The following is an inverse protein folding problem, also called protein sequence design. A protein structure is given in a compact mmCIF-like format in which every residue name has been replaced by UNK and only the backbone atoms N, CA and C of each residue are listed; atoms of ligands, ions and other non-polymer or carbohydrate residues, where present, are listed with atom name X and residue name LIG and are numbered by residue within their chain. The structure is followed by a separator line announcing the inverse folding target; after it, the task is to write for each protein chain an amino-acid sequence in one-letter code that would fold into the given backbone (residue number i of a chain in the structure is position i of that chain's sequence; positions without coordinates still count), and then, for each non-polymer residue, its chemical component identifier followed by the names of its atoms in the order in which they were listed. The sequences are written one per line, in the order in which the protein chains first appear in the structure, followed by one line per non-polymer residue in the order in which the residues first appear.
data_IF_630376517515
#
_entry.id   IF_630376517515
#
_cell.length_a   1.000
_cell.length_b   1.000
_cell.length_c   1.000
_cell.angle_alpha   90.00
_cell.angle_beta   90.00
_cell.angle_gamma   90.00
#
_symmetry.space_group_name_H-M   'P 1'
#
loop_
_entity.id
_entity.type
_entity.pdbx_description
1 polymer ?
#
# COMPACT_ATOMS: atom_id res chain seq x y z
N UNK A 1 -15.19 7.35 -10.59
CA UNK A 1 -14.88 7.45 -9.66
C UNK A 1 -14.86 5.98 -9.11
N UNK A 2 -16.66 5.28 -9.36
CA UNK A 2 -16.55 4.15 -8.27
C UNK A 2 -15.91 2.88 -8.89
N UNK A 3 -15.81 3.54 -10.53
CA UNK A 3 -15.19 1.79 -11.30
C UNK A 3 -13.98 2.01 -11.00
N UNK A 4 -13.54 3.15 -10.66
CA UNK A 4 -11.49 3.25 -10.44
C UNK A 4 -11.86 3.23 -9.18
N UNK A 5 -12.23 3.24 -8.06
CA UNK A 5 -12.24 2.92 -6.37
C UNK A 5 -12.25 0.94 -6.64
N UNK A 6 -13.43 0.83 -7.38
CA UNK A 6 -13.25 -0.50 -7.58
C UNK A 6 -11.83 -1.37 -8.20
N UNK A 7 -11.40 -0.66 -9.35
CA UNK A 7 -10.00 -1.37 -9.65
C UNK A 7 -8.70 -0.94 -8.62
N UNK A 8 -8.69 -0.10 -7.59
CA UNK A 8 -7.77 -0.26 -6.71
C UNK A 8 -8.22 -1.13 -5.93
N UNK A 9 -9.56 -1.53 -5.01
CA UNK A 9 -10.05 -3.03 -4.29
C UNK A 9 -9.40 -4.13 -4.89
N UNK A 10 -9.71 -4.08 -6.43
CA UNK A 10 -9.28 -5.31 -6.92
C UNK A 10 -7.75 -5.30 -7.00
N UNK A 11 -6.78 -4.98 -6.65
CA UNK A 11 -5.34 -4.41 -6.93
C UNK A 11 -4.87 -5.01 -5.82
N UNK A 12 -5.62 -4.33 -4.40
CA UNK A 12 -5.36 -4.65 -3.22
C UNK A 12 -5.33 -6.18 -2.66
N UNK A 13 -6.68 -6.75 -3.44
CA UNK A 13 -7.23 -7.64 -3.14
C UNK A 13 -6.29 -8.84 -4.14
N UNK A 14 -5.80 -8.69 -4.63
CA UNK A 14 -5.06 -9.14 -5.53
C UNK A 14 -3.61 -9.36 -5.27
N UNK A 15 -3.05 -8.82 -3.86
CA UNK A 15 -1.76 -8.61 -3.64
C UNK A 15 -1.03 -7.65 -4.50
N UNK A 16 -1.13 -6.81 -5.15
CA UNK A 16 -0.60 -6.10 -6.27
C UNK A 16 -0.78 -4.93 -5.78
N UNK A 17 -0.07 -4.87 -4.67
CA UNK A 17 0.06 -3.53 -3.55
C UNK A 17 1.15 -2.42 -4.35
N UNK A 18 1.75 -2.73 -5.20
CA UNK A 18 2.69 -1.53 -5.62
C UNK A 18 1.62 -0.49 -6.52
N UNK A 19 1.02 -1.32 -7.50
CA UNK A 19 -0.04 -1.14 -9.00
C UNK A 19 -1.09 -0.43 -8.39
N UNK A 20 -1.76 -1.05 -6.87
CA UNK A 20 -2.53 -0.48 -6.00
C UNK A 20 -2.10 0.98 -5.63
N UNK A 21 -1.13 1.01 -5.04
CA UNK A 21 -0.60 2.32 -4.61
C UNK A 21 0.08 3.84 -5.64
N UNK A 22 0.83 3.14 -6.57
CA UNK A 22 0.43 4.14 -8.28
C UNK A 22 -0.68 4.78 -8.33
N UNK A 23 -1.95 3.41 -8.61
CA UNK A 23 -2.88 3.73 -9.40
C UNK A 23 -3.85 5.13 -8.15
N UNK A 24 -3.81 4.67 -7.01
CA UNK A 24 -4.82 5.63 -6.26
C UNK A 24 -3.91 7.13 -5.95
N UNK A 25 -2.97 7.02 -5.98
CA UNK A 25 -1.62 8.06 -5.93
C UNK A 25 -2.34 8.94 -7.71
N UNK A 26 -2.37 8.66 -8.40
CA UNK A 26 -3.21 9.39 -10.09
C UNK A 26 -4.33 9.49 -9.43
N UNK A 27 -5.39 8.58 -9.11
CA UNK A 27 -6.63 9.32 -8.62
C UNK A 27 -6.89 10.10 -7.86
N UNK A 28 -5.69 10.50 -6.80
CA UNK A 28 -6.13 11.09 -5.94
C UNK A 28 -5.52 12.83 -6.93
N UNK A 29 -4.40 12.62 -7.79
CA UNK A 29 -3.85 14.01 -8.72
C UNK A 29 -4.22 14.59 -9.43
N UNK A 30 -6.39 13.86 -9.79
CA UNK A 30 -7.22 14.28 -10.71
C UNK A 30 -8.43 14.20 -10.35
N UNK A 31 -8.38 14.90 -8.73
CA UNK A 31 -9.51 14.98 -7.68
C UNK A 31 -8.88 16.06 -7.10
N UNK A 32 -10.37 16.87 -6.29
CA UNK A 32 -10.00 18.13 -5.61
C UNK A 32 -9.92 17.33 -4.42
N UNK A 33 -8.28 17.39 -4.27
CA UNK A 33 -7.59 16.73 -2.16
C UNK A 33 -7.83 17.43 -1.53
N UNK A 34 -8.60 17.16 -0.61
CA UNK A 34 -7.99 17.95 1.04
C UNK A 34 -6.80 17.78 1.10
N UNK A 35 -6.41 18.07 2.22
CA UNK A 35 -4.75 18.18 2.68
C UNK A 35 -4.37 16.65 3.42
N UNK A 36 -5.79 15.70 3.42
CA UNK A 36 -5.26 14.80 3.96
C UNK A 36 -4.90 13.65 2.53
N UNK A 37 -5.78 13.50 1.60
CA UNK A 37 -5.62 12.93 0.37
C UNK A 37 -4.05 13.49 0.03
N UNK A 38 -3.63 15.07 -0.21
CA UNK A 38 -2.25 15.19 -0.23
C UNK A 38 -1.40 15.02 0.65
N UNK A 39 -1.41 14.29 1.71
CA UNK A 39 -0.30 13.93 2.32
C UNK A 39 -0.36 12.45 2.22
N UNK A 40 -1.29 11.39 2.82
CA UNK A 40 -1.29 10.04 2.43
C UNK A 40 -0.73 10.21 0.98
N UNK A 41 -1.07 10.66 -0.26
CA UNK A 41 -0.40 10.32 -1.43
C UNK A 41 0.57 10.67 -1.57
N UNK A 42 1.44 11.58 -1.46
CA UNK A 42 2.78 12.05 -0.95
C UNK A 42 3.67 10.68 -0.23
N UNK A 43 3.20 10.40 0.47
CA UNK A 43 3.78 9.47 1.73
C UNK A 43 3.91 7.67 0.43
N UNK A 44 2.51 7.43 0.30
CA UNK A 44 2.82 6.36 -0.92
C UNK A 44 4.07 6.86 -2.05
N UNK A 45 4.09 8.17 -2.82
CA UNK A 45 4.71 7.96 -3.81
C UNK A 45 6.14 7.90 -3.48
N UNK A 46 6.50 8.55 -1.90
CA UNK A 46 7.72 8.61 -1.43
C UNK A 46 8.06 6.92 -1.23
N UNK A 47 7.75 6.03 -0.67
CA UNK A 47 7.50 4.87 -0.60
C UNK A 47 8.18 4.08 -1.92
N UNK A 48 7.34 4.21 -2.90
CA UNK A 48 7.31 3.44 -4.10
C UNK A 48 8.31 3.61 -5.01
N UNK A 49 9.56 5.26 -4.34
CA UNK A 49 10.69 5.99 -4.74
C UNK A 49 11.30 4.97 -4.15
N UNK A 50 11.33 4.63 -2.75
CA UNK A 50 12.43 4.66 -2.29
C UNK A 50 12.45 2.88 -2.42
N UNK A 51 11.31 1.96 -2.65
CA UNK A 51 11.65 0.53 -3.23
C UNK A 51 12.30 0.26 -4.25
N UNK A 52 12.42 1.94 -5.17
CA UNK A 52 13.03 1.58 -6.83
C UNK A 52 14.84 2.05 -6.29
N UNK A 53 15.07 2.96 -5.62
CA UNK A 53 16.57 3.16 -4.73
C UNK A 53 17.36 2.69 -4.22
N UNK A 54 17.01 1.72 -3.71
CA UNK A 54 17.92 0.52 -2.66
C UNK A 54 18.53 -0.38 -3.39
N UNK A 55 18.09 -0.64 -4.68
CA UNK A 55 19.41 -1.79 -5.58
C UNK A 55 20.93 -2.08 -5.47
N UNK A 56 21.53 -0.60 -5.58
CA UNK A 56 22.89 -0.75 -5.19
C UNK A 56 23.41 -1.57 -3.46
N UNK A 57 23.08 -1.06 -2.94
CA UNK A 57 22.76 -1.77 -1.16
C UNK A 57 23.49 -3.23 -1.61
N UNK A 58 23.24 -3.93 -2.45
CA UNK A 58 22.84 -5.54 -2.35
C UNK A 58 24.26 -6.27 -3.34
N UNK A 59 25.01 -4.85 -3.70
CA UNK A 59 26.04 -4.99 -4.77
C UNK A 59 27.14 -4.71 -3.62
N UNK A 60 26.92 -4.28 -2.29
CA UNK A 60 28.08 -4.13 -1.18
C UNK A 60 29.12 -5.23 -1.09
N UNK A 61 30.54 -5.05 -1.57
CA UNK A 61 31.30 -6.17 -0.87
C UNK A 61 31.47 -6.08 0.74
N UNK A 62 31.11 -6.97 1.15
CA UNK A 62 30.80 -7.16 2.65
C UNK A 62 31.14 -8.53 3.39
N UNK A 63 32.08 -8.85 4.22
CA UNK A 63 31.93 -10.31 4.83
C UNK A 63 30.29 -10.75 5.21
N UNK A 64 29.74 -9.35 5.73
CA UNK A 64 28.02 -9.59 6.45
C UNK A 64 26.92 -9.32 5.15
N UNK A 65 27.50 -9.60 3.59
CA UNK A 65 26.05 -9.78 2.79
C UNK A 65 25.25 -10.06 2.54
N UNK A 66 25.19 -11.38 3.22
CA UNK A 66 23.62 -12.06 3.47
C UNK A 66 22.97 -11.61 4.42
N UNK A 67 23.72 -11.20 5.52
CA UNK A 67 23.06 -9.87 6.69
C UNK A 67 22.23 -8.99 6.17
N UNK A 68 22.80 -8.21 4.89
CA UNK A 68 22.52 -7.00 4.47
C UNK A 68 21.50 -6.91 3.46
N UNK A 69 21.21 -8.26 2.72
CA UNK A 69 20.70 -9.19 1.77
C UNK A 69 19.33 -8.96 2.96
N UNK A 70 19.15 -9.84 3.93
CA UNK A 70 18.19 -10.28 4.51
C UNK A 70 17.78 -9.00 5.10
N UNK A 71 18.33 -8.28 5.97
CA UNK A 71 17.51 -6.39 5.89
C UNK A 71 16.98 -5.85 5.11
N UNK A 72 17.42 -5.98 4.03
CA UNK A 72 16.88 -5.57 2.93
C UNK A 72 15.47 -5.96 2.41
N UNK A 73 15.65 -7.30 2.45
CA UNK A 73 14.33 -8.39 2.05
C UNK A 73 13.11 -7.63 3.65
N UNK A 74 13.80 -7.71 4.59
CA UNK A 74 12.75 -7.35 5.53
C UNK A 74 12.33 -5.80 5.80
N UNK A 75 12.81 -5.31 5.01
CA UNK A 75 12.75 -3.47 5.02
C UNK A 75 11.65 -3.39 3.33
N UNK A 76 12.27 -4.08 2.33
CA UNK A 76 11.23 -4.50 1.39
C UNK A 76 9.90 -4.86 1.76
N UNK A 77 9.40 -5.75 2.60
CA UNK A 77 8.37 -6.22 3.04
C UNK A 77 8.02 -5.40 4.04
N UNK A 78 8.24 -4.56 4.72
CA UNK A 78 8.28 -3.48 6.05
C UNK A 78 6.91 -2.47 4.26
N UNK A 79 8.00 -1.90 3.69
CA UNK A 79 7.66 -0.49 3.42
C UNK A 79 6.17 -0.77 1.74
N UNK A 80 6.54 -2.45 1.53
CA UNK A 80 5.18 -2.79 1.29
C UNK A 80 3.69 -2.83 1.63
N UNK A 81 4.43 -3.37 3.01
CA UNK A 81 3.25 -3.33 4.03
C UNK A 81 2.38 -1.44 4.60
N UNK A 82 3.70 -0.77 4.37
CA UNK A 82 3.22 0.41 4.84
C UNK A 82 1.89 1.32 3.29
N UNK A 83 2.69 0.88 1.72
CA UNK A 83 1.88 1.09 0.99
C UNK A 83 0.75 0.59 1.00
N UNK A 84 0.58 -0.87 1.47
CA UNK A 84 -0.68 -1.24 1.54
C UNK A 84 -1.67 -0.54 2.48
N UNK A 85 -1.38 -0.33 3.95
CA UNK A 85 -2.24 0.27 4.73
C UNK A 85 -2.51 1.63 4.64
N UNK A 86 -1.46 2.90 3.76
CA UNK A 86 -1.37 3.55 3.31
C UNK A 86 -2.78 3.68 2.09
N UNK A 87 -2.80 2.83 1.35
CA UNK A 87 -3.75 3.21 0.22
C UNK A 87 -5.22 2.48 0.62
N UNK A 88 -5.05 1.78 1.80
CA UNK A 88 -6.77 1.76 2.59
C UNK A 88 -6.70 2.97 3.16
N UNK A 89 -5.98 4.01 3.28
CA UNK A 89 -6.92 4.90 4.72
C UNK A 89 -7.00 6.16 3.16
N UNK A 90 -6.24 5.76 2.18
CA UNK A 90 -6.01 6.62 0.80
C UNK A 90 -7.92 6.39 0.05
N UNK A 91 -7.96 5.18 0.00
CA UNK A 91 -9.32 4.70 -0.52
C UNK A 91 -10.22 5.10 0.20
N UNK A 92 -10.22 4.87 1.66
CA UNK A 92 -11.17 5.98 2.35
C UNK A 92 -11.56 7.03 2.30
N UNK A 93 -10.45 7.90 2.32
CA UNK A 93 -10.94 9.39 1.92
C UNK A 93 -11.58 9.64 0.18
N UNK A 94 -11.04 8.93 -0.47
CA UNK A 94 -11.40 9.17 -1.92
C UNK A 94 -12.57 8.12 -2.00
N UNK A 95 -12.82 7.89 -1.41
CA UNK A 95 -14.40 6.72 -1.39
C UNK A 95 -15.21 7.86 -0.18
N UNK A 96 -14.86 8.61 -0.01
CA UNK A 96 -15.68 9.86 1.02
C UNK A 96 -16.74 8.62 2.39
N UNK A 97 -16.35 7.84 2.76
CA UNK A 97 -16.71 6.55 3.83
C UNK A 97 -17.90 5.48 3.14
N UNK A 98 -17.36 5.64 1.72
CA UNK A 98 -18.15 4.47 1.11
C UNK A 98 -18.06 2.90 1.74
N UNK A 99 -18.80 2.68 2.64
CA UNK A 99 -19.23 1.39 3.30
C UNK A 99 -18.92 0.59 2.11
N UNK A 100 -19.45 0.42 1.00
CA UNK A 100 -19.91 -0.76 -0.07
C UNK A 100 -18.59 -1.12 -0.42
N UNK A 101 -18.14 0.46 -0.90
CA UNK A 101 -16.57 -0.02 -0.99
C UNK A 101 -15.55 -0.56 -0.26
N UNK A 102 -15.74 -0.21 0.75
CA UNK A 102 -14.71 -0.45 2.05
C UNK A 102 -15.28 -2.07 2.22
N UNK A 103 -16.50 -2.57 2.37
CA UNK A 103 -16.45 -4.02 2.57
C UNK A 103 -16.26 -5.02 1.52
N UNK A 104 -15.74 -4.35 0.73
CA UNK A 104 -15.42 -5.31 -0.98
C UNK A 104 -13.56 -5.64 -0.52
N UNK A 105 -13.07 -4.91 0.41
CA UNK A 105 -11.70 -5.10 1.11
C UNK A 105 -11.71 -6.48 1.58
N UNK A 106 -10.58 -7.30 0.67
CA UNK A 106 -10.45 -8.58 1.81
C UNK A 106 -9.50 -8.37 2.85
N UNK A 107 -9.53 -7.81 3.50
CA UNK A 107 -8.41 -7.50 4.84
C UNK A 107 -7.93 -8.92 5.02
N UNK A 108 -6.68 -9.18 4.83
CA UNK A 108 -6.09 -10.61 5.07
C UNK A 108 -5.80 -10.60 6.78
N UNK A 109 -6.07 -9.78 7.26
CA UNK A 109 -6.26 -9.61 9.07
C UNK A 109 -6.88 -9.61 9.61
N UNK A 110 -8.30 -9.82 9.07
CA UNK A 110 -9.53 -9.74 9.32
C UNK A 110 -10.14 -11.19 9.63
N UNK A 111 -9.48 -12.10 8.60
CA UNK A 111 -9.76 -13.87 9.14
C UNK A 111 -8.92 -14.25 10.18
N UNK A 112 -8.29 -13.54 10.88
CA UNK A 112 -7.85 -14.13 12.40
C UNK A 112 -9.12 -14.13 13.52
N UNK A 113 -9.94 -14.77 14.08
CA UNK A 113 -10.83 -15.27 14.94
C UNK A 113 -12.19 -14.97 14.74
N UNK A 114 -12.96 -15.59 13.86
CA UNK A 114 -14.72 -15.55 14.05
C UNK A 114 -14.53 -16.16 16.09
N UNK A 115 -14.98 -15.39 16.35
CA UNK A 115 -15.13 -15.38 18.13
C UNK A 115 -16.01 -16.88 17.82
N UNK A 116 -15.51 -18.40 18.55
CA UNK A 116 -16.23 -19.21 18.52
C UNK A 116 -17.05 -18.89 19.74
N UNK A 117 -17.97 -18.70 19.64
CA UNK A 117 -19.16 -18.67 20.81
C UNK A 117 -19.35 -20.09 21.33
N UNK A 118 -18.97 -20.39 22.48
CA UNK A 118 -19.19 -21.52 23.03
C UNK A 118 -20.37 -21.60 23.72
#
# INVERSE_FOLDING_TARGET
MFEDLLKAVNYLNDGKILEAGEYLVELAKNNDANEDIIKISSEIEKELRELKEESWISEIDSKFRDQIISVLEDNIRCRKELIRVLSLSLLEKLSKGNELILNMIRNPHAESNPHTFI
#
